data_IF_824524668550
#
_entry.id   IF_824524668550
#
_cell.length_a   1.000
_cell.length_b   1.000
_cell.length_c   1.000
_cell.angle_alpha   90.00
_cell.angle_beta   90.00
_cell.angle_gamma   90.00
#
_symmetry.space_group_name_H-M   'P 1'
#
loop_
_entity.id
_entity.type
_entity.pdbx_description
1 polymer ?
#
# COMPACT_ATOMS: atom_id res chain seq x y z
N UNK A 1 -4.51 10.96 12.59
CA UNK A 1 -2.90 10.79 12.41
C UNK A 1 -2.68 11.15 11.55
N UNK A 2 -1.30 11.61 11.75
CA UNK A 2 -0.86 12.46 10.52
C UNK A 2 -0.54 11.97 9.52
N UNK A 3 -1.21 11.98 8.02
CA UNK A 3 -1.35 11.20 7.12
C UNK A 3 -0.15 11.53 5.91
N UNK A 4 0.74 12.56 6.78
CA UNK A 4 2.32 12.60 6.14
C UNK A 4 3.46 11.75 6.29
N UNK A 5 3.24 10.85 7.41
CA UNK A 5 3.85 10.19 7.61
C UNK A 5 3.72 8.33 6.96
N UNK A 6 2.38 8.02 6.35
CA UNK A 6 1.89 7.66 5.71
C UNK A 6 2.40 7.59 4.35
N UNK A 7 2.66 8.70 3.56
CA UNK A 7 2.99 9.02 2.44
C UNK A 7 4.52 8.79 2.11
N UNK A 8 5.43 9.26 3.46
CA UNK A 8 7.06 9.54 3.15
C UNK A 8 7.91 7.67 3.05
N UNK A 9 7.08 6.56 2.88
CA UNK A 9 7.80 5.79 2.62
C UNK A 9 7.55 5.18 0.66
N UNK A 10 8.03 5.18 -0.03
CA UNK A 10 8.17 4.78 -1.62
C UNK A 10 7.47 4.01 -2.20
N UNK A 11 7.08 2.86 -1.03
CA UNK A 11 6.47 1.78 -1.35
C UNK A 11 5.17 1.55 -1.31
N UNK A 12 4.58 2.49 -0.32
CA UNK A 12 3.52 2.99 0.16
C UNK A 12 3.09 3.82 -0.94
N UNK A 13 3.95 5.00 -1.52
CA UNK A 13 3.46 5.87 -2.32
C UNK A 13 2.90 5.05 -4.06
N UNK A 14 4.11 3.92 -3.94
CA UNK A 14 4.10 2.88 -5.26
C UNK A 14 2.54 2.33 -5.21
N UNK A 15 2.37 1.35 -4.27
CA UNK A 15 0.87 0.78 -3.67
C UNK A 15 -0.28 1.87 -3.98
N UNK A 16 -0.22 3.11 -3.54
CA UNK A 16 -1.24 3.86 -3.75
C UNK A 16 -1.26 4.61 -5.60
N UNK A 17 -0.22 4.55 -6.43
CA UNK A 17 -0.15 4.37 -7.46
C UNK A 17 -0.53 3.37 -8.53
N UNK A 18 -0.29 2.14 -7.74
CA UNK A 18 -0.96 0.83 -8.51
C UNK A 18 -2.93 1.03 -8.27
N UNK A 19 -2.97 1.60 -7.31
CA UNK A 19 -4.41 1.00 -6.88
C UNK A 19 -4.71 2.49 -7.50
N UNK A 20 -4.41 3.69 -7.76
CA UNK A 20 -5.45 4.70 -8.95
C UNK A 20 -6.00 3.94 -10.35
N UNK A 21 -5.22 2.71 -11.05
CA UNK A 21 -5.19 2.25 -12.02
C UNK A 21 -6.33 1.05 -12.20
N UNK A 22 -6.70 0.74 -10.56
CA UNK A 22 -7.96 -0.29 -10.11
C UNK A 22 -7.49 -1.21 -9.23
N UNK A 23 -8.76 -1.55 -8.90
CA UNK A 23 -8.79 -2.49 -8.02
C UNK A 23 -7.55 -3.64 -8.27
N UNK A 24 -7.16 -3.73 -7.06
CA UNK A 24 -5.59 -4.98 -6.57
C UNK A 24 -5.92 -5.79 -5.58
N UNK A 25 -6.17 -7.05 -5.65
CA UNK A 25 -6.04 -8.15 -4.30
C UNK A 25 -4.32 -7.53 -3.74
N UNK A 26 -4.26 -8.26 -2.46
CA UNK A 26 -2.53 -7.85 -1.79
C UNK A 26 -1.75 -8.62 -2.69
N UNK A 27 -2.55 -9.80 -2.85
CA UNK A 27 -1.61 -10.57 -4.07
C UNK A 27 -1.39 -10.03 -5.32
N UNK A 28 -1.62 -9.44 -6.44
CA UNK A 28 -1.36 -8.94 -7.19
C UNK A 28 -0.18 -7.55 -6.63
N UNK A 29 -0.94 -7.17 -5.84
CA UNK A 29 0.02 -6.11 -5.85
C UNK A 29 1.36 -6.26 -5.67
N UNK A 30 1.81 -7.34 -4.70
CA UNK A 30 2.65 -8.09 -4.46
C UNK A 30 3.71 -8.03 -5.81
N UNK A 31 2.78 -8.78 -6.26
CA UNK A 31 3.47 -9.38 -7.67
C UNK A 31 4.10 -8.30 -8.52
N UNK A 32 4.36 -6.65 -7.65
CA UNK A 32 5.06 -5.42 -8.55
C UNK A 32 5.95 -5.16 -7.83
N UNK A 33 6.43 -5.81 -6.59
CA UNK A 33 7.68 -5.66 -6.05
C UNK A 33 8.40 -6.61 -5.26
N UNK A 34 9.80 -6.58 -5.60
CA UNK A 34 10.94 -7.92 -4.60
C UNK A 34 10.54 -8.24 -3.16
N UNK A 35 9.60 -7.91 -2.48
CA UNK A 35 9.54 -8.21 -1.24
C UNK A 35 8.08 -9.21 -0.77
N UNK A 36 8.45 -9.54 0.41
CA UNK A 36 7.30 -10.73 0.23
C UNK A 36 5.57 -10.16 0.80
N UNK A 37 5.11 -11.12 0.55
CA UNK A 37 3.21 -10.47 0.35
C UNK A 37 3.03 -10.21 2.21
N UNK A 38 4.17 -10.73 3.02
CA UNK A 38 4.14 -10.11 4.66
C UNK A 38 4.10 -8.41 4.70
N UNK A 39 5.33 -8.31 3.64
CA UNK A 39 5.53 -7.16 3.70
C UNK A 39 4.40 -5.88 3.01
N UNK A 40 4.26 -6.43 2.69
CA UNK A 40 2.91 -6.19 1.51
C UNK A 40 1.91 -5.70 2.28
N UNK A 41 1.52 -6.40 3.14
CA UNK A 41 0.59 -6.73 3.90
C UNK A 41 0.95 -4.93 5.43
N UNK A 42 2.15 -5.19 5.32
CA UNK A 42 2.16 -4.09 6.68
C UNK A 42 2.21 -2.77 6.15
N UNK A 43 2.29 -2.58 4.68
CA UNK A 43 2.28 -1.34 4.43
C UNK A 43 0.57 -0.69 3.78
N UNK A 44 -0.06 -1.86 3.14
CA UNK A 44 -1.57 -1.68 3.45
C UNK A 44 -2.34 -1.21 4.83
N UNK A 45 -1.61 -2.40 5.84
CA UNK A 45 -2.23 -1.46 6.86
C UNK A 45 -1.88 -0.80 7.61
N UNK A 46 -0.75 0.02 6.96
CA UNK A 46 -0.57 1.41 7.25
C UNK A 46 -1.53 2.35 6.57
N UNK A 47 -1.40 2.08 5.53
CA UNK A 47 -2.07 2.93 4.15
C UNK A 47 -3.67 3.09 5.03
N UNK A 48 -4.48 1.85 5.22
CA UNK A 48 -5.51 1.56 6.08
C UNK A 48 -5.99 2.65 7.22
N UNK A 49 -5.06 2.25 8.20
CA UNK A 49 -4.98 3.18 9.56
C UNK A 49 -5.02 4.53 9.24
N UNK A 50 -4.36 5.09 7.75
CA UNK A 50 -3.98 6.31 7.59
C UNK A 50 -5.64 6.94 6.84
N UNK A 51 -6.05 6.23 6.77
CA UNK A 51 -7.26 6.37 6.01
C UNK A 51 -7.32 6.55 4.22
N UNK A 52 -6.34 6.06 3.80
CA UNK A 52 -5.66 6.03 2.52
C UNK A 52 -6.45 4.93 1.52
N UNK A 53 -6.18 4.02 2.37
CA UNK A 53 -7.41 2.65 1.25
C UNK A 53 -8.34 2.02 1.99
N UNK A 54 -9.14 1.42 1.45
CA UNK A 54 -10.32 0.37 2.25
C UNK A 54 -10.65 -1.02 1.66
N UNK A 55 -11.01 -1.84 2.35
CA UNK A 55 -11.13 -3.40 2.14
C UNK A 55 -12.68 -3.23 1.58
#
# INVERSE_FOLDING_TARGET
>A
MRSSLALSDENRRKILDLLKEGDLTAGEIADHFDMSKAGISQHLSVLKNADLVYA
#
